data_IF_405745209695
#
_entry.id   IF_405745209695
#
_cell.length_a   1.000
_cell.length_b   1.000
_cell.length_c   1.000
_cell.angle_alpha   90.00
_cell.angle_beta   90.00
_cell.angle_gamma   90.00
#
_symmetry.space_group_name_H-M   'P 1'
#
loop_
_entity.id
_entity.type
_entity.pdbx_description
1 polymer ?
#
# COMPACT_ATOMS: atom_id res chain seq x y z
N UNK A 1 -9.36 35.21 49.31
CA UNK A 1 -9.58 33.73 48.97
C UNK A 1 -8.99 33.93 47.45
N UNK A 2 -7.23 34.02 47.65
CA UNK A 2 -6.54 34.28 46.63
C UNK A 2 -6.10 32.90 45.81
N UNK A 3 -6.91 33.05 44.62
CA UNK A 3 -6.70 31.66 43.62
C UNK A 3 -5.39 32.08 43.07
N UNK A 4 -4.24 31.10 43.15
CA UNK A 4 -3.44 31.81 42.04
C UNK A 4 -3.52 31.14 41.21
N UNK A 5 -3.15 32.37 39.67
CA UNK A 5 -1.99 32.26 38.40
C UNK A 5 -3.03 31.19 37.88
N UNK A 6 -3.51 31.22 36.78
CA UNK A 6 -3.45 30.45 35.61
C UNK A 6 -2.46 30.64 34.22
N UNK A 7 -1.38 31.87 34.37
CA UNK A 7 -0.18 31.90 33.66
C UNK A 7 0.19 30.63 33.05
N UNK A 8 -0.39 30.28 32.09
CA UNK A 8 0.63 28.64 31.55
C UNK A 8 0.02 28.08 30.33
N UNK A 9 -0.75 28.95 29.84
CA UNK A 9 -1.00 28.84 27.94
C UNK A 9 -0.73 29.14 26.90
N UNK A 10 -0.21 30.82 27.03
CA UNK A 10 -0.29 31.60 25.76
C UNK A 10 0.72 30.96 24.56
N UNK A 11 1.34 30.39 25.06
CA UNK A 11 2.52 29.63 23.82
C UNK A 11 2.96 28.15 23.77
N UNK A 12 3.22 27.76 25.23
CA UNK A 12 3.24 26.50 25.37
C UNK A 12 1.79 25.50 24.96
N UNK A 13 0.89 25.83 25.51
CA UNK A 13 -0.43 25.28 24.88
C UNK A 13 -0.50 24.90 23.21
N UNK A 14 -0.35 26.10 22.87
CA UNK A 14 -0.64 26.21 21.08
C UNK A 14 0.41 25.07 20.73
N UNK A 15 1.66 25.10 21.21
CA UNK A 15 3.09 24.29 20.61
C UNK A 15 2.24 23.03 21.31
N UNK A 16 2.07 22.25 22.16
CA UNK A 16 1.54 21.25 22.58
C UNK A 16 0.49 20.66 21.80
N UNK A 17 -0.75 21.68 21.83
CA UNK A 17 -1.75 21.57 20.85
C UNK A 17 -1.58 20.89 19.32
N UNK A 18 -0.98 22.15 18.82
CA UNK A 18 -0.05 21.97 17.15
C UNK A 18 0.34 20.32 17.33
N UNK A 19 1.37 20.09 18.01
CA UNK A 19 2.11 19.00 17.75
C UNK A 19 1.13 17.83 17.94
N UNK A 20 0.39 17.85 18.76
CA UNK A 20 -0.80 16.45 18.94
C UNK A 20 -1.68 16.60 17.96
N UNK A 21 -1.55 17.74 17.11
CA UNK A 21 -2.16 17.25 16.08
C UNK A 21 -2.03 16.63 15.08
N UNK A 22 -0.46 17.53 14.54
CA UNK A 22 0.49 16.74 13.56
C UNK A 22 0.79 15.26 14.21
N UNK A 23 0.84 14.88 15.46
CA UNK A 23 1.14 13.57 15.95
C UNK A 23 -0.30 12.90 15.29
N UNK A 24 -1.33 13.30 15.86
CA UNK A 24 -2.51 12.52 15.15
C UNK A 24 -2.51 12.53 13.68
N UNK A 25 -2.65 13.34 12.93
CA UNK A 25 -2.78 13.44 11.60
C UNK A 25 -1.57 12.19 10.72
N UNK A 26 -0.10 12.70 11.29
CA UNK A 26 1.08 12.11 10.83
C UNK A 26 0.61 10.76 11.56
N UNK A 27 0.05 9.78 12.40
CA UNK A 27 -0.29 8.95 12.81
C UNK A 27 -1.18 8.18 11.88
N UNK A 28 -2.05 8.95 11.83
CA UNK A 28 -3.41 8.74 10.81
C UNK A 28 -2.69 7.77 9.35
N UNK A 29 -1.60 9.27 8.91
CA UNK A 29 -1.29 8.95 7.37
C UNK A 29 -0.10 7.64 7.14
N UNK A 30 0.98 7.31 8.10
CA UNK A 30 1.62 6.89 8.24
C UNK A 30 0.15 5.15 8.61
N UNK A 31 -0.57 4.79 9.48
CA UNK A 31 -1.15 3.68 9.48
C UNK A 31 -2.04 3.48 8.32
N UNK A 32 -2.37 4.60 7.47
CA UNK A 32 -2.84 4.02 5.92
C UNK A 32 -1.75 3.50 5.31
N UNK A 33 -0.92 4.61 5.19
CA UNK A 33 0.27 4.48 4.71
C UNK A 33 0.81 3.02 4.74
N UNK A 34 1.30 2.80 6.01
CA UNK A 34 1.63 0.89 6.43
C UNK A 34 0.56 0.14 6.06
N UNK A 35 -0.61 -0.11 6.26
CA UNK A 35 -1.59 -0.79 5.92
C UNK A 35 -1.86 -0.78 4.34
N UNK A 36 -1.75 -0.43 3.35
CA UNK A 36 -1.27 0.00 1.98
C UNK A 36 -0.26 -0.95 1.90
N UNK A 37 0.76 -0.22 2.27
CA UNK A 37 2.24 -0.88 2.34
C UNK A 37 2.53 -2.41 2.15
N UNK A 38 1.65 -2.85 3.61
CA UNK A 38 1.66 -4.81 4.15
C UNK A 38 1.15 -5.57 3.30
N UNK A 39 -0.02 -4.44 3.13
CA UNK A 39 -1.36 -4.98 1.51
C UNK A 39 -0.42 -4.98 0.30
N UNK A 40 0.17 -3.92 -0.34
CA UNK A 40 1.13 -4.08 -1.72
C UNK A 40 2.07 -5.26 -1.29
N UNK A 41 3.10 -4.97 -0.05
CA UNK A 41 4.29 -6.35 0.28
C UNK A 41 3.98 -7.47 0.41
N UNK A 42 2.54 -7.40 0.61
CA UNK A 42 1.89 -9.26 0.52
C UNK A 42 2.00 -9.57 -0.77
N UNK A 43 1.46 -8.99 -1.63
CA UNK A 43 1.66 -9.25 -2.91
C UNK A 43 3.04 -9.38 -3.25
N UNK A 44 4.32 -8.80 -2.98
CA UNK A 44 5.76 -8.40 -3.53
C UNK A 44 6.01 -10.03 -2.69
N UNK A 45 5.86 -10.48 -1.37
CA UNK A 45 6.70 -11.33 -0.27
C UNK A 45 6.06 -12.58 -0.54
N UNK A 46 5.21 -13.08 -1.71
CA UNK A 46 4.91 -13.70 -2.25
C UNK A 46 5.27 -14.23 -3.51
N UNK A 47 6.29 -13.61 -3.47
CA UNK A 47 7.17 -13.90 -5.24
C UNK A 47 8.35 -14.89 -4.42
N UNK A 48 8.14 -16.08 -3.50
CA UNK A 48 9.04 -16.83 -3.54
C UNK A 48 8.27 -18.21 -4.55
N UNK A 49 7.49 -17.75 -5.46
CA UNK A 49 7.19 -18.36 -6.80
C UNK A 49 7.68 -17.85 -7.81
N UNK A 50 8.95 -18.47 -8.83
CA UNK A 50 9.03 -18.34 -9.64
C UNK A 50 8.88 -17.11 -10.80
N UNK A 51 10.43 -16.28 -10.48
CA UNK A 51 10.25 -14.92 -11.41
C UNK A 51 9.73 -14.58 -12.50
N UNK A 52 9.87 -16.38 -13.25
CA UNK A 52 9.56 -16.38 -14.80
C UNK A 52 7.49 -16.58 -15.44
N UNK A 53 7.41 -16.88 -13.97
CA UNK A 53 5.75 -17.40 -14.29
C UNK A 53 5.05 -16.01 -14.22
N UNK A 54 5.07 -15.34 -13.41
CA UNK A 54 4.42 -13.70 -12.74
C UNK A 54 4.94 -13.04 -14.16
N UNK A 55 6.07 -12.75 -14.36
CA UNK A 55 6.81 -12.09 -16.09
C UNK A 55 6.30 -12.60 -17.15
N UNK A 56 5.67 -14.13 -16.93
CA UNK A 56 4.82 -14.52 -18.27
C UNK A 56 3.67 -13.96 -18.50
N UNK A 57 2.84 -14.26 -17.40
CA UNK A 57 1.33 -14.28 -16.90
C UNK A 57 1.18 -12.50 -17.56
N UNK A 58 2.04 -11.64 -17.13
CA UNK A 58 1.77 -9.85 -17.12
C UNK A 58 2.55 -9.86 -18.71
N UNK A 59 3.37 -10.44 -19.28
CA UNK A 59 3.61 -10.57 -20.71
C UNK A 59 2.15 -10.84 -21.40
N UNK A 60 2.00 -11.82 -21.04
CA UNK A 60 0.30 -12.50 -21.98
C UNK A 60 -0.64 -11.04 -21.93
N UNK A 61 -0.81 -10.74 -20.66
CA UNK A 61 -1.83 -10.18 -20.05
C UNK A 61 -2.19 -8.41 -21.07
N UNK A 62 -0.55 -8.40 -21.02
CA UNK A 62 -0.30 -6.94 -21.78
C UNK A 62 -0.68 -7.13 -23.22
N UNK A 63 0.20 -8.06 -23.93
CA UNK A 63 -0.39 -8.68 -25.43
C UNK A 63 -1.67 -8.52 -25.81
N UNK A 64 -2.39 -9.43 -25.06
CA UNK A 64 -3.82 -9.75 -24.84
C UNK A 64 -4.97 -8.18 -25.32
N UNK A 65 -4.15 -7.75 -24.02
CA UNK A 65 -4.90 -6.32 -23.87
C UNK A 65 -4.78 -5.19 -25.20
N UNK A 66 -3.65 -5.69 -25.37
CA UNK A 66 -2.90 -5.35 -26.98
C UNK A 66 -3.94 -5.68 -28.02
N UNK A 67 -4.75 -6.74 -28.17
CA UNK A 67 -5.43 -7.79 -29.27
C UNK A 67 -4.36 -8.12 -30.15
N UNK A 68 -2.99 -8.61 -29.74
CA UNK A 68 -2.33 -9.14 -30.11
C UNK A 68 -2.32 -10.90 -30.45
N UNK A 69 -2.92 -11.50 -29.37
CA UNK A 69 -2.94 -12.39 -29.20
C UNK A 69 -4.88 -12.90 -29.10
N UNK A 70 -5.51 -13.98 -29.62
CA UNK A 70 -6.56 -14.34 -29.63
C UNK A 70 -7.21 -15.10 -28.14
N UNK A 71 -8.58 -15.13 -27.73
CA UNK A 71 -8.54 -15.51 -26.55
C UNK A 71 -8.23 -17.51 -26.62
N UNK A 72 -8.26 -17.70 -27.49
CA UNK A 72 -7.85 -19.16 -27.83
C UNK A 72 -6.27 -19.86 -27.36
N UNK A 73 -5.67 -19.00 -27.76
CA UNK A 73 -4.34 -19.38 -27.31
C UNK A 73 -4.07 -18.76 -26.03
N UNK A 74 -4.20 -17.76 -25.50
CA UNK A 74 -4.57 -17.46 -23.84
C UNK A 74 -5.10 -18.68 -23.09
N UNK A 75 -5.64 -19.20 -23.59
CA UNK A 75 -6.61 -20.47 -22.64
C UNK A 75 -5.08 -21.41 -22.87
N UNK A 76 -4.86 -21.91 -23.94
CA UNK A 76 -3.46 -22.84 -24.19
C UNK A 76 -2.59 -23.14 -23.50
N UNK A 77 -1.73 -21.33 -23.66
CA UNK A 77 -0.38 -20.83 -22.57
C UNK A 77 -0.95 -21.03 -21.06
N UNK A 78 -2.19 -20.56 -20.38
CA UNK A 78 -2.71 -20.69 -19.08
C UNK A 78 -2.75 -22.56 -18.81
N UNK A 79 -3.42 -23.28 -19.16
CA UNK A 79 -3.39 -24.07 -19.09
C UNK A 79 -2.38 -25.39 -19.13
N UNK A 80 -1.33 -24.89 -19.92
CA UNK A 80 0.41 -25.33 -19.83
C UNK A 80 0.80 -25.16 -18.31
N UNK A 81 0.81 -23.57 -18.28
CA UNK A 81 1.49 -23.42 -17.00
C UNK A 81 0.27 -23.66 -15.47
N UNK A 82 -0.50 -24.66 -15.63
CA UNK A 82 -1.48 -24.55 -14.08
C UNK A 82 -0.85 -26.18 -14.26
N UNK A 83 -0.29 -27.07 -14.95
CA UNK A 83 -0.12 -28.32 -15.49
C UNK A 83 0.98 -29.10 -15.34
N UNK A 84 2.15 -27.95 -15.16
CA UNK A 84 3.87 -28.31 -14.58
C UNK A 84 4.53 -27.85 -13.19
#
# INVERSE_FOLDING_TARGET
>A
MFWPQHMGLGWGGWILGGLMMLLFWGGLIALVVYSVRAITRSNQNNTKQTPSEESAFDILKRRYARGEIDKTEYEAIRNDLIQT
#
